data_IF_806336106822
#
_entry.id   IF_806336106822
#
_cell.length_a   1.000
_cell.length_b   1.000
_cell.length_c   1.000
_cell.angle_alpha   90.00
_cell.angle_beta   90.00
_cell.angle_gamma   90.00
#
_symmetry.space_group_name_H-M   'P 1'
#
loop_
_entity.id
_entity.type
_entity.pdbx_description
1 polymer ?
#
# COMPACT_ATOMS: atom_id res chain seq x y z
N UNK A 1 2.12 12.06 4.87
CA UNK A 1 2.67 12.37 4.19
C UNK A 1 2.24 13.54 2.99
N UNK A 2 0.55 13.56 2.49
CA UNK A 2 0.58 14.53 1.81
C UNK A 2 0.45 15.97 2.58
N UNK A 3 0.21 16.06 3.44
CA UNK A 3 -0.04 17.39 3.99
C UNK A 3 1.24 17.74 3.99
N UNK A 4 2.04 16.95 4.83
CA UNK A 4 4.13 17.06 4.74
C UNK A 4 4.45 17.39 3.22
N UNK A 5 3.72 17.14 2.39
CA UNK A 5 4.49 17.97 0.48
C UNK A 5 4.13 19.03 0.60
N UNK A 6 2.79 19.49 1.25
CA UNK A 6 2.26 20.53 0.55
C UNK A 6 3.00 21.64 1.84
N UNK A 7 3.56 21.05 3.04
CA UNK A 7 4.38 22.07 3.57
C UNK A 7 5.92 22.39 3.10
N UNK A 8 6.08 20.98 2.66
CA UNK A 8 7.59 21.45 2.00
C UNK A 8 7.50 22.24 0.41
N UNK A 9 5.98 22.33 -0.30
CA UNK A 9 6.44 23.80 -1.08
C UNK A 9 6.05 24.96 -0.56
N UNK A 10 5.67 25.26 0.56
CA UNK A 10 5.48 26.41 1.43
C UNK A 10 6.79 26.68 2.06
N UNK A 11 7.26 26.11 2.04
CA UNK A 11 8.98 26.54 2.91
C UNK A 11 9.58 27.14 1.82
N UNK A 12 10.26 28.38 2.94
CA UNK A 12 11.35 29.35 2.13
C UNK A 12 12.63 28.85 2.69
N UNK A 13 13.78 28.86 1.39
CA UNK A 13 14.92 28.01 1.19
C UNK A 13 15.88 27.96 2.18
N UNK A 14 15.99 29.24 3.32
CA UNK A 14 17.11 29.16 4.10
C UNK A 14 16.44 28.44 5.88
N UNK A 15 15.72 27.34 5.23
CA UNK A 15 15.49 26.86 6.15
C UNK A 15 15.34 25.20 6.45
N UNK A 16 16.57 25.03 5.80
CA UNK A 16 16.91 23.58 5.38
C UNK A 16 16.76 22.42 6.29
N UNK A 17 17.21 22.66 7.69
CA UNK A 17 17.06 21.50 8.81
C UNK A 17 15.53 21.02 8.96
N UNK A 18 14.93 22.18 8.79
CA UNK A 18 12.79 22.51 9.23
C UNK A 18 12.81 21.63 8.11
N UNK A 19 13.00 21.84 6.52
CA UNK A 19 12.77 20.56 5.11
C UNK A 19 12.83 19.37 5.41
N UNK A 20 14.27 19.34 6.22
CA UNK A 20 14.97 17.32 5.79
C UNK A 20 14.13 16.82 6.88
N UNK A 21 13.61 17.81 8.49
CA UNK A 21 12.55 17.64 9.04
C UNK A 21 11.25 16.58 8.74
N UNK A 22 10.93 17.71 8.11
CA UNK A 22 9.41 17.33 7.43
C UNK A 22 9.48 16.29 6.35
N UNK A 23 10.35 16.45 5.19
CA UNK A 23 10.64 15.59 4.85
C UNK A 23 10.64 13.88 5.06
N UNK A 24 11.37 14.24 6.12
CA UNK A 24 11.72 12.90 7.01
C UNK A 24 10.15 12.32 7.52
N UNK A 25 9.59 13.37 8.21
CA UNK A 25 7.91 12.66 8.61
C UNK A 25 6.96 12.57 7.29
N UNK A 26 7.85 12.98 6.39
CA UNK A 26 6.85 12.87 5.37
C UNK A 26 7.32 11.09 4.89
N UNK A 27 8.00 10.72 4.92
CA UNK A 27 8.97 9.42 4.30
C UNK A 27 8.21 8.20 5.86
N UNK A 28 8.38 8.47 6.96
CA UNK A 28 7.53 8.06 7.92
C UNK A 28 6.29 8.18 7.78
N UNK A 29 5.54 8.56 7.53
CA UNK A 29 3.58 8.99 7.16
C UNK A 29 3.51 7.86 5.59
N UNK A 30 4.81 8.00 5.12
CA UNK A 30 4.26 7.11 3.46
C UNK A 30 4.26 5.60 3.87
N UNK A 31 5.69 5.37 4.44
CA UNK A 31 5.79 3.67 4.96
C UNK A 31 4.85 3.60 6.07
N UNK A 32 4.17 3.82 6.84
CA UNK A 32 2.68 3.72 7.24
C UNK A 32 1.17 3.17 6.32
N UNK A 33 1.31 4.26 5.43
CA UNK A 33 0.36 4.23 4.64
C UNK A 33 0.84 2.97 3.62
N UNK A 34 1.67 2.59 3.17
CA UNK A 34 2.46 1.16 2.84
C UNK A 34 1.78 -0.19 3.87
N UNK A 35 2.44 0.14 4.95
CA UNK A 35 1.95 -0.88 5.93
C UNK A 35 0.13 -1.29 5.90
N UNK A 36 -0.66 -0.11 6.17
CA UNK A 36 -2.17 -0.04 5.64
C UNK A 36 -2.38 -0.65 4.60
N UNK A 37 -2.17 -0.51 3.45
CA UNK A 37 -1.97 -1.14 2.31
C UNK A 37 -1.49 -2.56 2.06
N UNK A 38 -0.12 -3.04 2.68
CA UNK A 38 -0.02 -4.59 2.40
C UNK A 38 -0.85 -5.09 3.91
N UNK A 39 -1.87 -4.68 4.73
CA UNK A 39 -2.49 -5.89 5.45
C UNK A 39 -4.18 -5.94 4.62
N UNK A 40 -4.47 -4.84 3.83
CA UNK A 40 -5.90 -4.69 3.21
C UNK A 40 -5.95 -5.59 2.50
N UNK A 41 -4.62 -5.33 1.42
CA UNK A 41 -4.44 -6.83 0.42
C UNK A 41 -4.39 -8.35 0.92
N UNK A 42 -3.73 -8.35 2.06
CA UNK A 42 -3.83 -9.26 2.71
C UNK A 42 -5.07 -10.34 3.12
N UNK A 43 -5.46 -9.07 3.64
CA UNK A 43 -7.42 -9.26 4.32
C UNK A 43 -8.28 -10.03 2.94
N UNK A 44 -8.02 -9.03 1.84
CA UNK A 44 -8.50 -9.32 0.68
C UNK A 44 -8.61 -10.10 0.10
N UNK A 45 -6.92 -10.64 -0.05
CA UNK A 45 -7.15 -11.80 -1.37
C UNK A 45 -6.31 -12.98 -0.69
N UNK A 46 -6.08 -13.14 0.43
CA UNK A 46 -5.41 -14.37 1.04
C UNK A 46 -4.58 -14.76 0.18
N UNK A 47 -4.11 -15.98 -0.41
CA UNK A 47 -3.23 -16.68 -0.62
C UNK A 47 -2.40 -16.36 -1.91
N UNK A 48 -3.53 -15.18 -2.37
CA UNK A 48 -3.25 -14.42 -3.82
C UNK A 48 -2.19 -13.12 -3.57
N UNK A 49 -2.38 -12.77 -2.31
CA UNK A 49 -1.81 -11.81 -1.82
C UNK A 49 -0.02 -11.04 -2.27
N UNK A 50 0.39 -12.20 -2.61
CA UNK A 50 2.19 -12.16 -2.76
C UNK A 50 2.04 -11.83 -4.32
N UNK A 51 0.81 -12.25 -5.20
CA UNK A 51 0.97 -11.81 -6.81
C UNK A 51 0.96 -10.36 -6.64
N UNK A 52 -0.02 -10.52 -6.18
CA UNK A 52 -0.77 -8.81 -5.99
C UNK A 52 0.34 -7.84 -5.99
N UNK A 53 0.76 -8.23 -4.36
CA UNK A 53 2.32 -7.09 -4.47
C UNK A 53 3.23 -7.05 -5.23
N UNK A 54 3.58 -8.36 -5.88
CA UNK A 54 4.56 -8.08 -6.83
C UNK A 54 4.09 -7.22 -8.17
N UNK A 55 2.94 -7.21 -8.84
CA UNK A 55 2.65 -6.31 -9.41
C UNK A 55 2.60 -5.19 -9.14
N UNK A 56 2.37 -4.63 -7.78
CA UNK A 56 2.46 -3.16 -7.14
C UNK A 56 3.87 -3.25 -7.13
N UNK A 57 4.95 -3.75 -6.96
CA UNK A 57 6.23 -3.40 -6.89
C UNK A 57 6.77 -3.59 -8.01
N UNK A 58 6.03 -3.98 -9.11
CA UNK A 58 6.45 -3.47 -10.34
C UNK A 58 6.28 -2.27 -11.01
N UNK A 59 4.96 -2.11 -11.34
CA UNK A 59 4.36 -0.64 -11.16
C UNK A 59 4.98 0.82 -9.92
N UNK A 60 5.55 0.00 -9.06
CA UNK A 60 6.09 0.85 -8.14
C UNK A 60 7.71 1.41 -8.91
N UNK A 61 8.36 0.11 -8.98
CA UNK A 61 9.67 0.31 -10.24
C UNK A 61 9.60 1.05 -10.73
N UNK A 62 8.58 0.79 -11.77
CA UNK A 62 8.57 1.25 -13.16
C UNK A 62 8.46 3.09 -12.95
N UNK A 63 7.45 3.74 -11.66
CA UNK A 63 7.14 5.06 -11.26
C UNK A 63 8.47 5.40 -11.00
N UNK A 64 9.64 4.59 -9.81
CA UNK A 64 10.71 5.54 -9.44
C UNK A 64 11.88 5.44 -10.76
N UNK A 65 12.17 4.64 -11.71
CA UNK A 65 12.52 4.78 -13.14
C UNK A 65 12.06 6.32 -13.72
N UNK A 66 11.00 6.67 -13.65
CA UNK A 66 10.24 7.65 -14.57
C UNK A 66 10.90 8.99 -13.60
N UNK A 67 10.78 8.97 -12.47
CA UNK A 67 11.17 10.32 -11.42
C UNK A 67 12.09 10.59 -11.94
N UNK A 68 13.43 10.30 -11.79
CA UNK A 68 14.63 11.19 -12.92
C UNK A 68 14.41 11.92 -13.69
N UNK A 69 13.49 11.40 -14.45
CA UNK A 69 13.29 11.77 -16.25
C UNK A 69 12.17 13.05 -16.21
N UNK A 70 11.32 13.11 -15.19
CA UNK A 70 10.59 13.73 -14.85
C UNK A 70 11.58 15.27 -13.80
N UNK A 71 12.23 15.20 -13.55
CA UNK A 71 13.50 15.92 -12.65
C UNK A 71 13.78 16.47 -14.05
N UNK A 72 14.30 15.84 -14.59
CA UNK A 72 15.11 16.40 -16.31
C UNK A 72 14.45 17.45 -17.08
N UNK A 73 12.79 17.33 -17.19
CA UNK A 73 11.76 18.00 -17.80
C UNK A 73 11.20 19.27 -16.79
N UNK A 74 10.93 19.11 -15.72
CA UNK A 74 10.39 19.76 -14.68
C UNK A 74 11.15 20.97 -14.04
N UNK A 75 12.46 20.39 -13.68
CA UNK A 75 13.29 20.87 -13.19
C UNK A 75 14.68 21.03 -13.45
N UNK A 76 14.51 21.60 -14.39
CA UNK A 76 15.95 22.21 -16.03
C UNK A 76 17.09 22.98 -15.53
N UNK A 77 16.57 24.12 -14.20
CA UNK A 77 17.07 24.51 -13.88
C UNK A 77 16.73 24.28 -11.97
N UNK A 78 17.85 24.34 -11.10
CA UNK A 78 17.99 23.43 -9.80
C UNK A 78 17.61 24.81 -8.84
N UNK A 79 16.09 25.62 -9.62
CA UNK A 79 15.53 26.40 -8.70
C UNK A 79 14.49 26.38 -8.07
N UNK A 80 14.33 27.25 -6.65
CA UNK A 80 13.38 26.45 -5.36
C UNK A 80 12.02 26.80 -6.21
N UNK A 81 11.62 27.31 -6.79
CA UNK A 81 10.28 27.65 -7.77
C UNK A 81 9.84 26.07 -8.15
N UNK A 82 10.92 25.81 -9.01
CA UNK A 82 10.44 24.29 -9.81
C UNK A 82 10.40 23.28 -8.93
N UNK A 83 11.17 23.35 -7.72
CA UNK A 83 11.09 22.09 -6.77
C UNK A 83 9.97 22.35 -5.64
N UNK A 84 9.34 23.83 -5.48
CA UNK A 84 8.17 23.96 -4.98
C UNK A 84 6.52 23.57 -6.13
N UNK A 85 6.74 23.78 -7.43
CA UNK A 85 6.02 22.97 -8.47
C UNK A 85 5.71 21.58 -8.00
N UNK A 86 7.37 21.02 -7.89
CA UNK A 86 7.53 19.68 -7.91
C UNK A 86 6.09 18.77 -6.75
N UNK A 87 6.47 19.69 -5.47
CA UNK A 87 6.11 19.17 -4.39
C UNK A 87 4.43 19.33 -4.50
N UNK A 88 3.78 19.78 -5.22
CA UNK A 88 2.83 20.65 -5.49
C UNK A 88 1.55 19.37 -6.08
N UNK A 89 2.16 19.09 -7.14
CA UNK A 89 1.86 18.23 -8.06
C UNK A 89 2.06 17.06 -7.53
N UNK A 90 3.28 16.36 -6.83
CA UNK A 90 3.04 15.17 -5.87
C UNK A 90 2.00 15.12 -4.76
N UNK A 91 1.79 16.08 -3.95
CA UNK A 91 0.48 16.55 -3.37
C UNK A 91 -0.97 16.48 -3.67
N UNK A 92 -1.10 17.12 -5.07
CA UNK A 92 -2.07 17.08 -5.64
C UNK A 92 -2.57 15.46 -6.10
N UNK A 93 -1.39 14.60 -6.62
CA UNK A 93 -1.99 13.62 -7.26
C UNK A 93 -1.84 12.28 -5.77
N UNK A 94 -1.19 12.65 -4.95
CA UNK A 94 -1.41 11.79 -3.26
C UNK A 94 -3.02 12.38 -3.28
N UNK A 95 -3.39 13.81 -3.39
CA UNK A 95 -5.01 13.63 -2.67
C UNK A 95 -6.11 13.31 -3.58
N UNK A 96 -5.66 13.05 -4.38
CA UNK A 96 -6.63 12.53 -6.16
C UNK A 96 -6.85 11.32 -5.34
N UNK A 97 -5.39 10.25 -4.83
CA UNK A 97 -5.41 8.65 -5.18
C UNK A 97 -5.83 8.50 -3.90
N UNK A 98 -5.80 9.68 -3.11
CA UNK A 98 -6.44 9.24 -1.54
C UNK A 98 -8.07 9.57 -1.25
N UNK A 99 -8.32 10.48 -1.97
CA UNK A 99 -9.88 10.31 -2.61
C UNK A 99 -10.33 9.13 -2.82
N UNK A 100 -9.66 8.98 -4.12
CA UNK A 100 -10.32 7.76 -4.85
C UNK A 100 -10.32 6.25 -4.27
N UNK A 101 -9.44 6.25 -3.37
CA UNK A 101 -9.05 4.98 -2.29
C UNK A 101 -10.08 4.93 -1.48
N UNK A 102 -10.59 6.15 -0.78
CA UNK A 102 -11.02 6.16 0.12
C UNK A 102 -13.07 6.08 0.06
N UNK A 103 -13.27 5.69 -2.01
CA UNK A 103 -14.61 5.54 -2.14
C UNK A 103 -14.21 4.33 -2.76
N UNK A 104 -13.09 3.66 -3.38
CA UNK A 104 -13.46 2.51 -3.75
C UNK A 104 -13.00 1.53 -3.06
N UNK A 105 -12.30 1.60 -2.43
CA UNK A 105 -11.94 0.43 -1.40
C UNK A 105 -12.11 -0.59 -0.29
N UNK A 106 -12.06 -1.42 -0.97
CA UNK A 106 -13.12 -2.38 0.25
C UNK A 106 -12.58 -3.64 0.24
N UNK A 107 -12.11 -4.26 1.69
CA UNK A 107 -11.46 -5.09 2.23
C UNK A 107 -12.01 -6.42 2.88
N UNK A 108 -13.41 -6.67 1.94
CA UNK A 108 -13.82 -7.74 2.46
C UNK A 108 -13.10 -9.22 1.60
N UNK A 109 -13.20 -10.18 2.24
CA UNK A 109 -12.04 -11.14 1.20
C UNK A 109 -12.82 -11.59 0.20
N UNK A 110 -12.17 -11.65 -0.77
CA UNK A 110 -12.92 -12.19 -2.24
C UNK A 110 -13.81 -13.10 -2.36
N UNK A 111 -14.61 -13.90 -3.12
CA UNK A 111 -15.06 -15.00 -3.42
C UNK A 111 -14.18 -15.98 -3.76
N UNK A 112 -13.60 -15.80 -4.52
CA UNK A 112 -12.27 -16.24 -5.49
C UNK A 112 -11.07 -16.65 -4.43
N UNK A 113 -10.98 -16.16 -3.48
CA UNK A 113 -10.08 -16.23 -2.56
C UNK A 113 -9.74 -16.97 -1.78
N UNK A 114 -11.60 -17.68 -1.25
CA UNK A 114 -11.87 -18.58 -0.53
C UNK A 114 -11.27 -19.61 -0.39
N UNK A 115 -10.23 -20.20 -0.97
CA UNK A 115 -9.62 -21.80 -1.23
C UNK A 115 -9.06 -22.05 0.25
N UNK A 116 -8.77 -20.98 1.20
CA UNK A 116 -8.03 -20.94 2.27
C UNK A 116 -9.34 -21.93 3.44
N UNK A 117 -11.32 -22.32 3.18
CA UNK A 117 -11.76 -22.21 3.78
C UNK A 117 -12.14 -24.04 3.36
N UNK A 118 -11.76 -24.02 2.57
CA UNK A 118 -12.11 -25.73 2.17
C UNK A 118 -10.56 -26.74 1.47
N UNK A 119 -9.57 -25.65 1.61
CA UNK A 119 -8.27 -26.60 2.00
C UNK A 119 -7.90 -27.35 3.41
N UNK A 120 -8.08 -26.45 4.27
CA UNK A 120 -7.96 -26.97 5.83
C UNK A 120 -8.73 -27.86 6.87
N UNK A 121 -9.87 -27.70 6.09
CA UNK A 121 -10.97 -28.80 6.28
C UNK A 121 -10.68 -29.73 6.14
N UNK A 122 -10.42 -30.21 4.92
CA UNK A 122 -9.64 -31.29 3.77
C UNK A 122 -8.17 -32.00 4.54
N UNK A 123 -7.72 -30.75 4.81
CA UNK A 123 -6.72 -31.30 5.66
C UNK A 123 -6.59 -32.02 6.94
N UNK A 124 -7.51 -31.53 7.74
CA UNK A 124 -8.17 -32.16 8.94
C UNK A 124 -8.77 -33.37 9.06
N UNK A 125 -9.42 -33.55 7.79
CA UNK A 125 -9.93 -34.96 7.38
C UNK A 125 -8.86 -35.85 6.75
N UNK A 126 -7.77 -35.56 6.86
CA UNK A 126 -6.89 -36.36 6.22
C UNK A 126 -5.45 -37.12 7.04
N UNK A 127 -5.75 -36.21 8.51
CA UNK A 127 -4.98 -36.19 9.22
C UNK A 127 -5.58 -37.15 10.40
N UNK A 128 -6.65 -38.35 10.27
CA UNK A 128 -7.11 -38.55 11.03
C UNK A 128 -7.34 -40.53 10.55
N UNK A 129 -6.73 -41.15 9.64
CA UNK A 129 -6.55 -42.53 9.33
C UNK A 129 -5.50 -43.47 9.97
N UNK A 130 -5.84 -43.40 11.59
CA UNK A 130 -4.55 -44.66 12.26
C UNK A 130 -5.18 -45.07 13.56
N UNK A 131 -6.60 -44.15 13.55
CA UNK A 131 -7.63 -45.01 14.76
C UNK A 131 -8.29 -44.94 14.45
N UNK A 132 -9.89 -46.13 14.62
CA UNK A 132 -10.90 -46.32 14.04
C UNK A 132 -11.77 -46.06 15.06
N UNK A 133 -11.96 -44.53 15.49
CA UNK A 133 -12.79 -44.06 15.97
C UNK A 133 -14.10 -43.36 15.47
N UNK A 134 -15.68 -44.03 15.38
CA UNK A 134 -16.42 -43.40 15.20
C UNK A 134 -16.74 -41.74 14.71
N UNK A 135 -17.02 -40.71 14.60
CA UNK A 135 -17.00 -39.94 14.35
C UNK A 135 -18.31 -39.40 14.39
N UNK A 136 -18.41 -38.68 15.73
CA UNK A 136 -19.92 -38.01 16.16
C UNK A 136 -19.29 -36.53 15.59
N UNK A 137 -20.71 -35.97 14.79
CA UNK A 137 -20.67 -35.29 13.84
C UNK A 137 -21.31 -34.25 14.97
N UNK A 138 -20.84 -33.49 15.79
CA UNK A 138 -21.58 -32.11 16.23
C UNK A 138 -21.19 -30.93 15.33
N UNK A 139 -22.36 -30.94 14.50
CA UNK A 139 -22.55 -29.66 13.92
C UNK A 139 -23.12 -28.32 14.49
N UNK A 140 -21.65 -27.59 15.54
CA UNK A 140 -21.76 -26.26 16.57
C UNK A 140 -22.03 -24.98 15.35
N UNK A 141 -23.36 -24.43 14.89
CA UNK A 141 -23.64 -23.31 14.54
C UNK A 141 -24.51 -22.83 15.76
N UNK A 142 -23.64 -22.19 16.00
CA UNK A 142 -24.01 -20.85 17.13
C UNK A 142 -22.62 -19.38 16.66
#
# INVERSE_FOLDING_TARGET
>A
MTICLIFLALIPTDWIFTAQLIYLIAIIGSAFNACGYYKAVNLSYGYFSSTIMSWFAIIYAIVILILPLGKTYIAGEDSPNQWRLFFYLAAGIALVTLIFWFYTADVKLRSWAVLQKKASIVSVMTYDTKDGGLFNLKSGYN
#
